data_IF_010453767253
#
_entry.id   IF_010453767253
#
_cell.length_a   1.000
_cell.length_b   1.000
_cell.length_c   1.000
_cell.angle_alpha   90.00
_cell.angle_beta   90.00
_cell.angle_gamma   90.00
#
_symmetry.space_group_name_H-M   'P 1'
#
loop_
_entity.id
_entity.type
_entity.pdbx_description
1 polymer ?
#
# COMPACT_ATOMS: atom_id res chain seq x y z
N UNK A 1 1.96 22.10 -40.11
CA UNK A 1 3.02 21.92 -39.21
C UNK A 1 2.56 20.31 -38.76
N UNK A 2 3.87 19.79 -39.18
CA UNK A 2 4.00 17.99 -39.11
C UNK A 2 4.00 17.53 -37.46
N UNK A 3 3.56 17.48 -37.16
CA UNK A 3 3.48 16.34 -35.78
C UNK A 3 4.53 15.19 -35.87
N UNK A 4 5.79 15.62 -35.98
CA UNK A 4 7.15 15.04 -35.36
C UNK A 4 6.56 13.80 -34.05
N UNK A 5 5.96 12.75 -34.64
CA UNK A 5 6.34 11.78 -33.56
C UNK A 5 7.61 11.38 -33.23
N UNK A 6 8.09 12.16 -31.89
CA UNK A 6 9.40 11.71 -31.74
C UNK A 6 9.68 10.32 -30.71
N UNK A 7 8.61 9.98 -30.57
CA UNK A 7 8.69 8.32 -30.41
C UNK A 7 9.28 6.90 -31.30
N UNK A 8 9.27 7.65 -32.52
CA UNK A 8 9.95 6.87 -33.82
C UNK A 8 11.17 6.72 -33.32
N UNK A 9 11.90 7.91 -33.10
CA UNK A 9 13.43 8.04 -32.81
C UNK A 9 14.00 7.11 -31.35
N UNK A 10 12.93 7.39 -30.27
CA UNK A 10 12.80 6.52 -29.11
C UNK A 10 11.96 5.82 -28.44
N UNK A 11 11.87 4.59 -29.08
CA UNK A 11 10.94 3.49 -28.48
C UNK A 11 10.76 3.47 -27.35
N UNK A 12 9.47 3.51 -26.67
CA UNK A 12 9.44 3.23 -25.30
C UNK A 12 9.62 1.28 -25.46
N UNK A 13 11.17 1.08 -25.00
CA UNK A 13 11.63 -0.02 -24.83
C UNK A 13 10.12 -1.21 -23.90
N UNK A 14 10.57 -2.13 -25.22
CA UNK A 14 9.58 -3.41 -24.05
C UNK A 14 9.87 -4.02 -23.19
N UNK A 15 11.12 -3.48 -22.52
CA UNK A 15 11.60 -3.71 -20.80
C UNK A 15 10.30 -2.59 -20.15
N UNK A 16 10.62 -1.57 -20.56
CA UNK A 16 9.57 -0.36 -19.91
C UNK A 16 8.15 -0.52 -19.93
N UNK A 17 7.41 -0.84 -20.97
CA UNK A 17 5.98 -1.24 -21.10
C UNK A 17 5.85 -2.31 -20.37
N UNK A 18 6.84 -3.65 -19.32
CA UNK A 18 6.55 -4.76 -19.21
C UNK A 18 6.53 -4.50 -17.61
N UNK A 19 7.19 -3.41 -17.68
CA UNK A 19 7.60 -2.81 -16.09
C UNK A 19 6.59 -1.66 -16.01
N UNK A 20 5.84 -0.80 -17.04
CA UNK A 20 4.63 -0.01 -16.96
C UNK A 20 3.63 -0.83 -16.40
N UNK A 21 3.19 -2.15 -16.50
CA UNK A 21 2.01 -2.84 -16.60
C UNK A 21 2.11 -3.77 -15.29
N UNK A 22 3.39 -4.07 -15.15
CA UNK A 22 3.65 -4.82 -13.56
C UNK A 22 3.33 -3.71 -12.42
N UNK A 23 4.24 -2.74 -12.81
CA UNK A 23 3.59 -1.42 -11.80
C UNK A 23 2.36 -0.60 -11.33
N UNK A 24 1.60 -0.95 -12.57
CA UNK A 24 -0.15 -0.77 -12.38
C UNK A 24 -0.44 -1.40 -11.95
N UNK A 25 -0.03 -2.79 -11.68
CA UNK A 25 -1.49 -3.60 -11.11
C UNK A 25 -1.00 -3.99 -9.92
N UNK A 26 0.66 -3.63 -9.48
CA UNK A 26 1.29 -3.92 -8.28
C UNK A 26 0.44 -2.45 -7.11
N UNK A 27 0.46 -1.47 -7.55
CA UNK A 27 0.18 -0.13 -7.26
C UNK A 27 -1.26 -0.34 -6.80
N UNK A 28 -2.32 -0.68 -7.64
CA UNK A 28 -3.53 -1.04 -7.40
C UNK A 28 -3.64 -1.89 -6.48
N UNK A 29 -3.25 -3.06 -6.22
CA UNK A 29 -3.11 -3.96 -4.97
C UNK A 29 -2.79 -3.42 -3.64
N UNK A 30 -1.79 -3.05 -3.83
CA UNK A 30 -1.13 -1.89 -2.54
C UNK A 30 -1.81 -1.06 -2.48
N UNK A 31 -2.51 -0.48 -3.23
CA UNK A 31 -3.65 0.77 -2.50
C UNK A 31 -4.69 0.32 -1.50
N UNK A 32 -5.26 -0.56 -2.20
CA UNK A 32 -6.29 -0.88 -1.66
C UNK A 32 -5.76 -2.01 -0.13
N UNK A 33 -4.90 -2.51 -0.20
CA UNK A 33 -4.48 -3.33 0.82
C UNK A 33 -4.19 -1.56 2.04
N UNK A 34 -3.83 -0.94 1.71
CA UNK A 34 -2.95 0.37 2.61
C UNK A 34 -4.76 1.28 2.94
N UNK A 35 -5.60 1.83 2.34
CA UNK A 35 -6.49 2.04 2.70
C UNK A 35 -7.65 1.31 3.71
N UNK A 36 -7.71 0.15 3.13
CA UNK A 36 -8.44 -0.83 4.27
C UNK A 36 -7.23 -1.18 5.87
N UNK A 37 -6.21 -0.56 5.86
CA UNK A 37 -4.97 -0.46 7.18
C UNK A 37 -5.93 0.83 7.53
N UNK A 38 -5.50 1.98 6.84
CA UNK A 38 -5.82 3.43 7.38
C UNK A 38 -7.10 3.40 7.87
N UNK A 39 -8.42 2.72 7.17
CA UNK A 39 -9.15 2.73 8.16
C UNK A 39 -9.61 2.15 9.11
N UNK A 40 -8.96 0.74 9.34
CA UNK A 40 -8.82 0.04 10.13
C UNK A 40 -8.35 0.83 11.75
N UNK A 41 -6.78 1.22 10.99
CA UNK A 41 -6.11 2.02 12.28
C UNK A 41 -7.18 3.93 12.47
N UNK A 42 -8.20 3.72 11.69
CA UNK A 42 -8.67 5.03 12.47
C UNK A 42 -9.41 4.93 13.02
N UNK A 43 -10.32 3.92 12.75
CA UNK A 43 -11.31 3.32 13.23
C UNK A 43 -11.05 2.64 15.09
N UNK A 44 -9.87 2.23 15.06
CA UNK A 44 -9.00 1.70 16.41
C UNK A 44 -8.87 2.72 17.04
N UNK A 45 -8.48 4.23 16.37
CA UNK A 45 -7.59 5.33 17.47
C UNK A 45 -9.20 6.30 17.96
N UNK A 46 -10.25 5.85 17.00
CA UNK A 46 -11.38 6.87 17.40
C UNK A 46 -12.37 6.23 18.45
N UNK A 47 -12.47 5.01 18.20
CA UNK A 47 -13.22 4.17 18.97
C UNK A 47 -12.04 3.21 19.18
N UNK A 48 -11.43 3.06 20.40
CA UNK A 48 -10.56 1.90 21.07
C UNK A 48 -10.97 0.62 21.85
N UNK A 49 -11.90 0.42 20.86
CA UNK A 49 -13.47 -1.15 20.90
C UNK A 49 -11.45 -2.20 20.85
N UNK A 50 -12.01 -3.17 21.81
CA UNK A 50 -10.96 -4.41 21.43
C UNK A 50 -10.64 -5.17 20.31
N UNK A 51 -11.61 -5.31 19.92
CA UNK A 51 -12.11 -6.39 18.17
C UNK A 51 -11.38 -5.08 17.16
N UNK A 52 -12.01 -3.74 17.39
CA UNK A 52 -10.93 -2.75 16.16
C UNK A 52 -9.60 -3.04 16.29
N UNK A 53 -9.01 -2.69 17.58
CA UNK A 53 -7.53 -2.67 17.68
C UNK A 53 -6.91 -4.16 17.37
N UNK A 54 -7.57 -5.70 17.36
CA UNK A 54 -7.07 -6.86 17.02
C UNK A 54 -6.99 -6.95 15.78
N UNK A 55 -8.25 -6.38 15.04
CA UNK A 55 -8.71 -6.24 13.66
C UNK A 55 -7.52 -5.50 12.83
N UNK A 56 -6.92 -3.92 13.45
CA UNK A 56 -5.85 -3.41 12.76
C UNK A 56 -4.84 -4.26 12.41
N UNK A 57 -5.00 -4.69 14.30
CA UNK A 57 -3.27 -5.25 14.15
C UNK A 57 -3.18 -6.59 13.20
N UNK A 58 -4.20 -7.37 13.11
CA UNK A 58 -3.72 -8.25 12.04
C UNK A 58 -4.07 -7.94 10.52
N UNK A 59 -4.17 -6.61 10.23
CA UNK A 59 -4.26 -6.57 9.07
C UNK A 59 -2.55 -5.70 9.09
N UNK A 60 -2.47 -4.78 9.86
CA UNK A 60 -0.99 -4.40 9.56
C UNK A 60 0.16 -5.61 9.54
N UNK A 61 0.30 -6.93 9.93
CA UNK A 61 0.79 -8.40 10.28
C UNK A 61 0.72 -8.62 8.51
N UNK A 62 -0.62 -8.68 8.21
CA UNK A 62 -0.90 -8.93 6.75
C UNK A 62 -0.27 -8.12 5.41
N UNK A 63 -0.24 -7.02 6.11
CA UNK A 63 0.52 -5.93 5.05
C UNK A 63 1.99 -6.01 4.91
N UNK A 64 2.24 -6.23 6.50
CA UNK A 64 4.60 -6.52 6.51
C UNK A 64 4.68 -8.08 5.54
N UNK A 65 3.77 -8.84 5.48
CA UNK A 65 3.52 -9.97 4.67
C UNK A 65 3.49 -10.07 3.73
N UNK A 66 2.78 -9.07 3.10
CA UNK A 66 2.52 -9.02 1.44
C UNK A 66 3.48 -7.83 0.79
N UNK A 67 4.55 -7.07 1.66
CA UNK A 67 5.80 -6.49 1.95
C UNK A 67 5.19 -5.05 1.28
N UNK A 68 3.49 -4.86 1.43
CA UNK A 68 3.28 -3.31 0.98
C UNK A 68 3.40 -2.40 2.14
N UNK A 69 4.01 -3.11 3.47
CA UNK A 69 4.63 -1.99 3.93
C UNK A 69 5.80 -2.80 4.97
N UNK A 70 6.73 -2.09 4.73
CA UNK A 70 7.78 -1.99 5.97
C UNK A 70 7.78 -2.83 7.40
N UNK A 71 8.07 -4.06 7.72
CA UNK A 71 8.03 -4.62 9.20
C UNK A 71 8.26 -3.29 10.38
N UNK A 72 9.14 -2.79 10.38
CA UNK A 72 9.21 -1.35 11.15
C UNK A 72 8.03 -0.49 11.28
N UNK A 73 7.35 -0.02 9.88
CA UNK A 73 6.04 0.54 9.73
C UNK A 73 5.28 -0.26 10.42
N UNK A 74 4.94 -1.66 9.79
CA UNK A 74 3.90 -2.16 11.08
C UNK A 74 4.08 -2.23 12.79
N UNK A 75 5.37 -2.83 12.59
CA UNK A 75 5.96 -2.66 14.39
C UNK A 75 5.56 -1.03 15.10
N UNK A 76 5.59 -0.01 14.78
CA UNK A 76 5.31 1.22 15.18
C UNK A 76 3.43 1.36 15.44
N UNK A 77 2.69 0.82 14.22
CA UNK A 77 1.49 0.98 14.41
C UNK A 77 1.18 0.22 15.38
N UNK A 78 1.84 -1.47 15.49
CA UNK A 78 1.31 -2.02 16.72
C UNK A 78 1.67 -1.62 18.10
N UNK A 79 2.90 -1.11 18.26
CA UNK A 79 3.12 -0.13 19.52
C UNK A 79 2.24 0.99 19.27
N UNK A 80 1.71 1.75 18.58
CA UNK A 80 0.69 2.80 18.59
C UNK A 80 -0.18 2.58 19.16
N UNK A 81 -0.89 1.64 18.92
CA UNK A 81 -2.40 0.70 19.19
C UNK A 81 -2.46 0.13 20.57
N UNK A 82 -1.45 -0.58 20.69
CA UNK A 82 -0.93 -1.23 22.33
C UNK A 82 -0.97 -0.08 23.63
N UNK A 83 -0.43 0.95 23.26
CA UNK A 83 -0.86 1.98 24.12
C UNK A 83 -2.00 2.44 24.48
N UNK A 84 -3.23 2.31 23.30
CA UNK A 84 -4.51 2.67 23.92
C UNK A 84 -5.17 1.68 24.53
N UNK A 85 -5.12 0.29 24.49
CA UNK A 85 -5.62 -0.67 24.97
C UNK A 85 -5.87 -0.55 26.70
#
# INVERSE_FOLDING_TARGET
>A
MLNVDYTIRMPVTKTAKRALRGSFQKARINKFIISKLEIAVRAAKKHPAKEAILKAISLADKASKKHTIHKNKAARIKSALSRLR
#
